data_IF_129965448381
#
_entry.id   IF_129965448381
#
_cell.length_a   1.000
_cell.length_b   1.000
_cell.length_c   1.000
_cell.angle_alpha   90.00
_cell.angle_beta   90.00
_cell.angle_gamma   90.00
#
_symmetry.space_group_name_H-M   'P 1'
#
loop_
_entity.id
_entity.type
_entity.pdbx_description
1 polymer ?
#
# COMPACT_ATOMS: atom_id res chain seq x y z
N UNK A 1 -32.20 -18.06 -3.37
CA UNK A 1 -31.11 -17.45 -3.00
C UNK A 1 -29.94 -18.26 -1.72
N UNK A 2 -28.70 -18.71 -2.09
CA UNK A 2 -28.03 -19.64 -1.12
C UNK A 2 -27.41 -18.86 -0.76
N UNK A 3 -27.16 -19.10 0.90
CA UNK A 3 -26.36 -18.16 1.77
C UNK A 3 -24.88 -17.66 1.23
N UNK A 4 -23.83 -18.76 0.49
CA UNK A 4 -23.17 -17.70 -0.27
C UNK A 4 -23.23 -16.97 -0.83
N UNK A 5 -23.64 -17.07 -1.90
CA UNK A 5 -24.54 -15.20 -2.70
C UNK A 5 -24.60 -13.80 -2.20
N UNK A 6 -25.23 -14.06 -0.89
CA UNK A 6 -25.77 -12.99 0.03
C UNK A 6 -24.11 -12.66 0.25
N UNK A 7 -23.59 -13.34 1.08
CA UNK A 7 -21.54 -13.03 1.46
C UNK A 7 -21.26 -12.12 0.31
N UNK A 8 -21.32 -12.73 -0.27
CA UNK A 8 -20.85 -12.22 -2.21
C UNK A 8 -21.03 -10.83 -2.43
N UNK A 9 -22.50 -10.93 -2.36
CA UNK A 9 -23.15 -9.29 -2.60
C UNK A 9 -22.89 -8.34 -1.69
N UNK A 10 -22.77 -8.89 0.04
CA UNK A 10 -22.62 -8.23 1.08
C UNK A 10 -21.09 -7.23 1.10
N UNK A 11 -20.25 -8.26 0.79
CA UNK A 11 -18.45 -7.92 0.28
C UNK A 11 -18.38 -7.13 -0.88
N UNK A 12 -19.11 -7.31 -2.10
CA UNK A 12 -19.03 -6.12 -2.66
C UNK A 12 -19.46 -5.00 -2.51
N UNK A 13 -20.65 -4.99 -1.66
CA UNK A 13 -21.60 -3.65 -1.48
C UNK A 13 -20.38 -3.00 -0.29
N UNK A 14 -19.85 -3.63 0.72
CA UNK A 14 -18.68 -3.67 1.48
C UNK A 14 -17.62 -2.20 1.45
N UNK A 15 -17.31 -2.71 0.28
CA UNK A 15 -16.31 -2.74 -1.08
C UNK A 15 -16.10 -0.80 -1.44
N UNK A 16 -17.56 -0.74 -2.02
CA UNK A 16 -17.86 0.09 -2.99
C UNK A 16 -18.16 1.33 -1.57
N UNK A 17 -18.96 1.20 -0.91
CA UNK A 17 -19.33 1.81 0.59
C UNK A 17 -18.14 2.44 1.14
N UNK A 18 -16.94 1.63 1.21
CA UNK A 18 -15.58 2.02 2.30
C UNK A 18 -14.82 2.78 0.57
N UNK A 19 -14.72 2.43 -0.67
CA UNK A 19 -14.09 3.18 -1.38
C UNK A 19 -14.94 4.89 -1.75
N UNK A 20 -16.32 4.80 -1.43
CA UNK A 20 -16.86 6.11 -1.36
C UNK A 20 -16.33 7.30 -0.21
N UNK A 21 -16.30 6.53 1.01
CA UNK A 21 -16.29 7.53 2.24
C UNK A 21 -14.77 7.56 2.83
N UNK A 22 -14.27 6.43 1.83
CA UNK A 22 -12.56 6.96 2.31
C UNK A 22 -12.08 8.22 0.86
N UNK A 23 -12.66 8.26 -0.59
CA UNK A 23 -12.91 8.97 -1.27
C UNK A 23 -13.13 10.31 -0.67
N UNK A 24 -14.06 10.73 -0.10
CA UNK A 24 -15.32 11.82 0.42
C UNK A 24 -14.06 12.22 1.53
N UNK A 25 -13.80 11.37 2.60
CA UNK A 25 -12.75 12.08 3.75
C UNK A 25 -11.39 12.30 3.03
N UNK A 26 -11.06 12.46 2.21
CA UNK A 26 -9.48 12.79 1.36
C UNK A 26 -9.92 13.99 1.03
N UNK A 27 -10.85 14.22 0.37
CA UNK A 27 -11.58 15.34 -0.60
C UNK A 27 -11.99 16.44 0.58
N UNK A 28 -12.79 16.09 1.43
CA UNK A 28 -12.61 16.62 2.63
C UNK A 28 -11.25 17.12 3.61
N UNK A 29 -10.64 16.65 3.75
CA UNK A 29 -9.39 17.02 3.95
C UNK A 29 -8.37 18.22 2.98
N UNK A 30 -8.84 17.37 1.94
CA UNK A 30 -7.91 18.87 0.60
C UNK A 30 -8.56 19.71 1.17
N UNK A 31 -10.11 19.60 0.78
CA UNK A 31 -10.51 21.30 0.82
C UNK A 31 -10.25 22.01 2.04
N UNK A 32 -10.31 21.46 3.14
CA UNK A 32 -10.03 22.42 4.64
C UNK A 32 -8.32 22.66 4.59
N UNK A 33 -7.47 21.85 4.30
CA UNK A 33 -6.46 22.91 4.00
C UNK A 33 -5.88 23.87 2.75
N UNK A 34 -6.52 23.25 1.78
CA UNK A 34 -6.24 24.61 0.55
C UNK A 34 -6.60 25.73 0.86
N UNK A 35 -6.99 26.53 1.54
CA UNK A 35 -6.96 28.14 2.12
C UNK A 35 -5.92 28.15 2.25
N UNK A 36 -5.41 27.53 3.55
CA UNK A 36 -4.07 27.88 4.28
C UNK A 36 -3.05 27.86 3.20
N UNK A 37 -2.70 26.43 2.02
CA UNK A 37 -1.81 26.58 1.49
C UNK A 37 -1.82 27.37 0.47
N UNK A 38 -2.85 28.12 -0.15
CA UNK A 38 -2.79 29.57 -0.85
C UNK A 38 -2.44 31.00 -0.11
N UNK A 39 -2.11 30.82 1.26
CA UNK A 39 -1.92 32.01 1.78
C UNK A 39 -0.29 31.70 1.96
N UNK A 40 0.32 30.76 2.20
CA UNK A 40 1.74 30.21 2.17
C UNK A 40 2.36 30.06 1.58
N UNK A 41 1.76 29.08 0.56
CA UNK A 41 2.39 28.51 -0.32
C UNK A 41 2.61 28.86 -1.84
N UNK A 42 0.95 29.93 -2.43
CA UNK A 42 0.90 30.57 -4.18
C UNK A 42 1.02 31.91 -3.98
N UNK A 43 0.68 32.50 -2.29
CA UNK A 43 1.24 34.06 -2.19
C UNK A 43 3.04 33.97 -1.82
N UNK A 44 3.52 33.37 -1.59
CA UNK A 44 5.23 33.30 -1.58
C UNK A 44 5.94 32.88 -2.34
N UNK A 45 7.05 33.31 -2.72
CA UNK A 45 8.30 33.20 -3.74
C UNK A 45 8.18 31.53 -3.28
N UNK A 46 8.32 30.48 -4.68
CA UNK A 46 8.43 29.27 -4.64
C UNK A 46 9.96 28.73 -3.87
N UNK A 47 9.32 28.06 -2.71
CA UNK A 47 11.18 27.15 -2.43
C UNK A 47 10.92 25.98 -2.88
N UNK A 48 12.23 25.09 -3.29
CA UNK A 48 12.03 24.10 -3.06
C UNK A 48 11.26 22.90 -2.27
N UNK A 49 11.25 23.44 -1.25
CA UNK A 49 10.57 22.64 0.00
C UNK A 49 8.57 23.07 -0.21
N UNK A 50 8.56 23.96 -1.05
CA UNK A 50 7.13 24.37 -1.09
C UNK A 50 6.94 22.94 -2.55
N UNK A 51 7.37 23.17 -3.45
CA UNK A 51 7.33 22.67 -4.42
C UNK A 51 7.58 20.38 -4.21
N UNK A 52 8.07 20.85 -3.17
CA UNK A 52 8.24 19.18 -2.68
C UNK A 52 7.39 18.93 -1.96
N UNK A 53 6.46 19.40 -1.05
CA UNK A 53 5.51 19.47 -0.06
C UNK A 53 4.03 19.41 -1.67
N UNK A 54 3.80 20.24 -2.36
CA UNK A 54 2.84 20.01 -2.94
C UNK A 54 2.68 18.32 -4.11
N UNK A 55 4.30 18.25 -4.37
CA UNK A 55 4.89 17.05 -5.08
C UNK A 55 4.08 15.91 -4.26
N UNK A 56 3.96 15.83 -3.05
CA UNK A 56 4.19 14.55 -2.29
C UNK A 56 2.51 15.15 -1.70
N UNK A 57 1.70 16.31 -1.70
CA UNK A 57 0.13 16.48 -1.36
C UNK A 57 -0.84 15.83 -2.51
N UNK A 58 -0.57 16.33 -3.73
CA UNK A 58 -1.18 15.99 -4.93
C UNK A 58 -0.80 14.88 -5.93
N UNK A 59 0.32 14.44 -5.58
CA UNK A 59 0.89 12.81 -6.09
C UNK A 59 0.52 11.49 -5.16
N UNK A 60 0.75 12.38 -3.47
CA UNK A 60 0.90 11.63 -2.34
C UNK A 60 0.91 10.73 -2.24
N UNK A 61 -1.22 9.99 -2.28
CA UNK A 61 -1.40 8.91 -2.15
C UNK A 61 -0.62 8.01 -2.48
N UNK A 62 -0.45 7.65 -3.93
CA UNK A 62 0.67 6.75 -4.62
C UNK A 62 2.04 7.16 -4.12
N UNK A 63 2.62 8.01 -4.22
CA UNK A 63 4.10 8.00 -3.25
C UNK A 63 4.38 7.94 -2.43
N UNK A 64 3.29 8.20 -1.43
CA UNK A 64 2.99 8.33 0.06
C UNK A 64 3.45 6.27 0.53
N UNK A 65 2.54 5.82 -0.49
CA UNK A 65 3.20 4.16 -0.66
C UNK A 65 4.36 4.02 -1.03
N UNK A 66 4.66 4.34 -1.96
CA UNK A 66 6.71 4.34 -2.30
C UNK A 66 7.17 4.49 -1.46
N UNK A 67 7.02 5.69 -0.94
CA UNK A 67 8.10 6.45 0.38
C UNK A 67 7.63 5.14 1.82
N UNK A 68 6.75 5.32 2.08
CA UNK A 68 6.76 4.36 3.08
C UNK A 68 7.31 3.07 2.84
N UNK A 69 7.24 2.17 2.00
CA UNK A 69 7.90 0.38 1.65
C UNK A 69 9.60 0.94 1.39
N UNK A 70 9.63 1.88 0.60
CA UNK A 70 11.05 2.63 0.73
C UNK A 70 11.73 2.54 2.45
N UNK A 71 11.20 3.51 2.74
CA UNK A 71 11.80 3.43 4.22
C UNK A 71 11.47 2.35 5.59
N UNK A 72 10.51 1.18 4.83
CA UNK A 72 10.78 -0.24 5.41
C UNK A 72 11.99 -0.95 4.60
N UNK A 73 11.84 -0.42 3.61
CA UNK A 73 13.52 -1.40 3.20
C UNK A 73 14.62 -0.84 3.90
N UNK A 74 15.03 0.81 3.88
CA UNK A 74 16.16 1.14 5.01
C UNK A 74 16.19 0.99 5.96
N UNK A 75 14.80 0.67 7.28
CA UNK A 75 14.97 -0.23 8.28
C UNK A 75 15.59 -1.43 8.35
N UNK A 76 15.09 -2.49 7.24
CA UNK A 76 15.85 -3.37 7.69
C UNK A 76 17.14 -3.35 6.96
N UNK A 77 17.43 -2.69 6.05
CA UNK A 77 18.91 -2.58 5.86
C UNK A 77 20.07 -1.86 6.85
N UNK A 78 19.31 -1.39 7.73
CA UNK A 78 20.02 -0.74 8.69
C UNK A 78 20.33 -1.69 10.19
N UNK A 79 19.27 -2.93 10.19
CA UNK A 79 18.98 -4.12 10.57
C UNK A 79 20.21 -5.14 10.02
N UNK A 80 20.72 -5.42 8.43
CA UNK A 80 21.30 -6.15 8.34
C UNK A 80 22.86 -5.63 8.15
N UNK A 81 23.17 -5.10 9.30
CA UNK A 81 24.62 -4.33 9.27
C UNK A 81 25.07 -3.46 7.97
N UNK A 82 24.02 -3.13 7.22
CA UNK A 82 24.33 -2.29 6.29
C UNK A 82 25.20 -3.12 4.73
N UNK A 83 24.44 -4.86 5.15
CA UNK A 83 24.95 -5.77 4.52
C UNK A 83 23.70 -5.70 2.16
N UNK A 84 25.06 -5.19 1.52
CA UNK A 84 24.57 -4.91 0.40
C UNK A 84 23.92 -5.88 -0.35
N UNK A 85 24.18 -7.09 0.00
CA UNK A 85 23.34 -8.21 -0.81
C UNK A 85 21.56 -8.12 -0.37
N UNK A 86 21.62 -7.84 0.76
CA UNK A 86 20.39 -8.02 1.55
C UNK A 86 19.37 -6.53 0.85
N UNK A 87 20.17 -5.66 0.50
CA UNK A 87 19.96 -4.41 -0.40
C UNK A 87 19.50 -4.36 -1.94
N UNK A 88 20.62 -5.34 -2.74
CA UNK A 88 19.99 -5.66 -3.94
C UNK A 88 18.98 -6.26 -3.95
N UNK A 89 18.78 -7.59 -3.18
CA UNK A 89 17.63 -8.36 -3.30
C UNK A 89 16.50 -7.49 -2.68
N UNK A 90 16.03 -6.79 -2.02
CA UNK A 90 14.97 -6.35 -1.94
C UNK A 90 14.67 -4.79 -2.56
N UNK A 91 15.81 -4.62 -3.29
CA UNK A 91 15.50 -3.48 -4.02
C UNK A 91 14.84 -4.37 -6.11
N UNK A 92 15.67 -5.24 -5.77
CA UNK A 92 15.07 -5.67 -7.18
C UNK A 92 14.01 -6.33 -6.86
N UNK A 93 13.17 -6.70 -5.61
CA UNK A 93 12.16 -7.32 -5.70
C UNK A 93 11.32 -5.60 -5.54
N UNK A 94 11.79 -4.63 -5.18
CA UNK A 94 11.09 -3.51 -5.38
C UNK A 94 10.95 -2.71 -6.69
N UNK A 95 11.69 -2.83 -7.41
CA UNK A 95 11.72 -1.61 -8.30
C UNK A 95 10.79 -1.82 -9.71
N UNK A 96 10.69 -3.57 -9.50
CA UNK A 96 9.51 -4.31 -10.85
C UNK A 96 7.69 -3.46 -10.32
N UNK A 97 7.72 -3.20 -8.67
CA UNK A 97 6.65 -2.85 -8.10
C UNK A 97 6.06 -1.58 -8.38
N UNK A 98 7.30 -0.90 -8.22
CA UNK A 98 7.19 0.80 -8.60
C UNK A 98 6.68 0.75 -10.14
N UNK A 99 7.83 0.14 -11.12
CA UNK A 99 7.39 -0.24 -12.38
C UNK A 99 6.01 0.25 -12.92
N UNK A 100 5.21 -0.99 -12.41
CA UNK A 100 4.03 -1.65 -12.55
C UNK A 100 3.04 -0.65 -12.34
N UNK A 101 3.52 0.49 -11.36
CA UNK A 101 2.49 1.26 -10.54
C UNK A 101 2.19 2.43 -11.39
N UNK A 102 3.41 3.54 -11.91
CA UNK A 102 3.83 3.98 -12.78
C UNK A 102 3.31 3.89 -13.82
N UNK A 103 3.41 2.64 -14.56
CA UNK A 103 2.63 2.26 -15.94
C UNK A 103 1.38 2.42 -16.04
N UNK A 104 0.83 1.93 -14.53
CA UNK A 104 -0.73 1.61 -14.59
C UNK A 104 -1.58 2.82 -14.36
N UNK A 105 -0.53 3.70 -13.56
CA UNK A 105 -1.34 5.33 -13.16
C UNK A 105 -1.21 5.94 -14.89
N UNK A 106 -0.35 5.80 -15.16
CA UNK A 106 -0.22 6.51 -16.75
C UNK A 106 -1.03 6.18 -17.80
N UNK A 107 -1.87 4.92 -17.59
CA UNK A 107 -3.31 4.50 -18.26
C UNK A 107 -4.05 5.10 -18.13
N UNK A 108 -4.32 4.77 -17.01
CA UNK A 108 -5.59 5.40 -15.94
C UNK A 108 -5.72 7.07 -16.23
N UNK A 109 -4.34 7.71 -16.15
CA UNK A 109 -4.94 9.20 -16.25
C UNK A 109 -4.89 9.46 -17.90
N UNK A 110 -4.54 8.47 -19.28
CA UNK A 110 -5.00 8.63 -20.10
C UNK A 110 -6.22 9.10 -20.96
N UNK A 111 -5.62 10.10 -21.47
CA UNK A 111 -7.47 10.49 -21.78
C UNK A 111 -8.53 9.70 -22.49
N UNK A 112 -7.48 8.85 -23.48
CA UNK A 112 -8.22 8.15 -23.82
C UNK A 112 -9.18 6.89 -23.35
N UNK A 113 -8.65 6.64 -22.05
CA UNK A 113 -9.61 5.74 -21.36
C UNK A 113 -10.66 5.75 -20.76
N UNK A 114 -11.86 5.44 -21.00
CA UNK A 114 -13.12 6.09 -21.08
C UNK A 114 -14.05 5.00 -20.07
N UNK A 115 -14.40 5.54 -18.93
CA UNK A 115 -15.18 4.78 -17.79
C UNK A 115 -16.69 4.07 -18.15
N UNK A 116 -16.54 3.04 -18.12
CA UNK A 116 -17.70 1.85 -18.62
C UNK A 116 -18.30 1.93 -17.89
N UNK A 117 -19.86 2.14 -17.55
CA UNK A 117 -20.77 1.53 -16.09
C UNK A 117 -21.85 0.56 -16.93
N UNK A 118 -21.16 -0.62 -16.15
CA UNK A 118 -21.93 -1.82 -16.77
C UNK A 118 -22.86 -2.30 -15.81
N UNK A 119 -24.30 -2.59 -15.95
CA UNK A 119 -25.36 -3.03 -15.40
C UNK A 119 -25.01 -4.48 -15.45
N UNK A 120 -23.98 -5.11 -14.98
CA UNK A 120 -24.25 -6.98 -14.38
C UNK A 120 -25.75 -7.05 -13.61
N UNK A 121 -26.18 -8.17 -14.11
CA UNK A 121 -27.65 -8.66 -13.17
C UNK A 121 -26.73 -10.04 -12.69
N UNK A 122 -26.70 -9.93 -10.79
CA UNK A 122 -26.22 -11.07 -10.67
C UNK A 122 -27.45 -11.61 -9.79
N UNK A 123 -28.21 -12.69 -10.16
CA UNK A 123 -29.34 -13.37 -9.37
C UNK A 123 -30.30 -12.42 -9.25
N UNK A 124 -30.69 -12.11 -10.20
CA UNK A 124 -32.02 -10.97 -9.53
C UNK A 124 -32.02 -9.62 -9.27
N UNK A 125 -30.82 -9.24 -8.80
CA UNK A 125 -29.97 -7.75 -8.60
C UNK A 125 -29.37 -7.08 -9.40
N UNK A 126 -29.99 -6.08 -9.84
CA UNK A 126 -29.07 -5.10 -10.99
C UNK A 126 -28.24 -4.33 -9.98
N UNK A 127 -26.61 -4.69 -10.60
CA UNK A 127 -25.39 -4.10 -10.11
C UNK A 127 -24.56 -2.79 -10.62
N UNK A 128 -24.57 -1.56 -10.45
CA UNK A 128 -23.53 -0.90 -11.61
C UNK A 128 -22.16 -1.53 -11.15
N UNK A 129 -21.41 -1.48 -12.02
CA UNK A 129 -19.81 -1.91 -11.69
C UNK A 129 -19.52 -0.73 -12.55
N UNK A 130 -18.34 -0.13 -12.25
CA UNK A 130 -17.49 1.13 -13.23
C UNK A 130 -16.34 0.18 -13.80
N UNK A 131 -15.92 0.11 -15.02
CA UNK A 131 -14.88 -0.69 -15.35
C UNK A 131 -14.19 0.28 -16.34
N UNK A 132 -13.25 0.51 -16.40
CA UNK A 132 -11.90 1.11 -17.89
C UNK A 132 -11.93 0.54 -18.95
N UNK A 133 -12.57 0.98 -19.88
CA UNK A 133 -12.32 0.00 -21.10
C UNK A 133 -11.01 0.55 -21.51
N UNK A 134 -10.12 -0.88 -21.35
CA UNK A 134 -8.47 -0.54 -21.78
C UNK A 134 -7.84 -0.84 -20.29
N UNK A 135 -8.31 -0.76 -19.23
CA UNK A 135 -7.56 -1.26 -17.40
C UNK A 135 -7.91 -3.37 -17.73
N UNK A 136 -6.84 -3.74 -18.00
CA UNK A 136 -7.06 -5.20 -17.73
C UNK A 136 -7.31 -5.46 -16.25
N UNK A 137 -8.14 -6.54 -15.64
CA UNK A 137 -8.64 -6.98 -14.80
C UNK A 137 -7.03 -7.42 -14.10
N UNK A 138 -6.17 -7.70 -14.68
CA UNK A 138 -4.78 -8.00 -14.61
C UNK A 138 -3.91 -7.37 -13.97
N UNK A 139 -4.20 -5.95 -14.29
CA UNK A 139 -3.34 -4.80 -13.77
C UNK A 139 -3.77 -4.67 -12.09
N UNK A 140 -4.54 -4.96 -11.63
CA UNK A 140 -5.42 -4.89 -10.10
C UNK A 140 -3.96 -6.02 -9.65
N UNK A 141 -4.15 -7.18 -10.32
CA UNK A 141 -3.39 -8.34 -10.07
C UNK A 141 -1.98 -8.44 -10.17
N UNK A 142 -1.58 -7.98 -11.01
CA UNK A 142 -0.30 -7.56 -10.90
C UNK A 142 0.37 -6.38 -10.43
N UNK A 143 0.17 -5.41 -9.45
CA UNK A 143 -0.18 -4.01 -8.79
C UNK A 143 -0.02 -5.40 -7.06
N UNK A 144 -0.85 -6.00 -6.68
CA UNK A 144 -1.15 -6.61 -5.60
C UNK A 144 -0.15 -7.55 -5.35
N UNK A 145 0.38 -8.56 -6.32
CA UNK A 145 1.06 -9.89 -6.19
C UNK A 145 2.44 -9.44 -5.45
N UNK A 146 2.87 -8.55 -6.65
CA UNK A 146 4.74 -8.08 -6.03
C UNK A 146 4.43 -7.37 -4.84
N UNK A 147 3.36 -6.94 -4.74
CA UNK A 147 3.87 -6.22 -3.14
C UNK A 147 3.54 -7.02 -2.08
N UNK A 148 2.71 -8.24 -2.08
CA UNK A 148 2.40 -9.18 -0.52
C UNK A 148 3.74 -9.65 -0.64
N UNK A 149 4.43 -10.42 -2.12
CA UNK A 149 5.64 -10.93 -2.06
C UNK A 149 6.41 -10.34 -1.13
N UNK A 150 6.70 -8.76 -2.18
CA UNK A 150 7.82 -8.00 -0.52
C UNK A 150 7.43 -8.03 0.43
N UNK A 151 6.28 -7.75 0.86
CA UNK A 151 6.04 -7.54 2.30
C UNK A 151 6.22 -9.41 3.03
N UNK A 152 5.98 -9.80 2.64
CA UNK A 152 6.70 -11.06 3.07
C UNK A 152 7.75 -11.71 3.05
N UNK A 153 8.51 -11.02 2.66
CA UNK A 153 10.51 -11.13 2.75
C UNK A 153 10.41 -10.20 3.24
N UNK A 154 9.67 -8.86 3.47
CA UNK A 154 10.56 -7.33 4.54
C UNK A 154 9.97 -8.72 5.75
N UNK A 155 8.98 -9.20 6.36
CA UNK A 155 8.69 -9.70 7.23
C UNK A 155 9.37 -10.85 7.40
N UNK A 156 9.78 -11.81 6.86
CA UNK A 156 10.64 -12.76 6.63
C UNK A 156 12.24 -12.64 7.45
N UNK A 157 12.69 -11.22 7.29
CA UNK A 157 14.21 -11.07 7.15
C UNK A 157 13.71 -10.50 8.39
N UNK A 158 12.74 -9.42 8.44
CA UNK A 158 12.98 -9.17 10.12
C UNK A 158 12.61 -9.89 11.49
N UNK A 159 11.94 -11.24 11.08
CA UNK A 159 11.56 -12.21 11.90
C UNK A 159 13.22 -12.89 12.08
N UNK A 160 13.55 -13.35 10.67
CA UNK A 160 15.12 -13.88 10.56
C UNK A 160 16.16 -13.19 11.73
N UNK A 161 16.22 -11.93 11.77
CA UNK A 161 17.16 -11.28 12.10
C UNK A 161 16.90 -10.95 13.62
N UNK A 162 15.87 -10.94 14.16
CA UNK A 162 15.11 -11.40 15.56
C UNK A 162 15.56 -12.17 16.17
N UNK A 163 15.74 -13.21 15.39
CA UNK A 163 15.45 -14.61 16.59
C UNK A 163 16.97 -14.46 16.46
N UNK A 164 18.17 -14.63 15.21
CA UNK A 164 19.46 -14.49 15.60
C UNK A 164 20.18 -13.71 16.56
N UNK A 165 19.47 -12.52 17.04
CA UNK A 165 20.20 -11.36 17.42
C UNK A 165 19.66 -12.28 18.93
N UNK A 166 18.42 -12.53 18.96
CA UNK A 166 17.94 -13.19 20.54
C UNK A 166 18.37 -14.44 21.18
N UNK A 167 18.91 -15.61 19.76
CA UNK A 167 20.19 -16.03 20.28
C UNK A 167 21.30 -15.99 20.32
N UNK A 168 22.09 -15.10 19.48
CA UNK A 168 23.24 -14.51 20.43
C UNK A 168 22.91 -14.33 21.45
N UNK A 169 22.09 -13.24 21.69
CA UNK A 169 21.84 -12.43 22.51
C UNK A 169 21.74 -13.31 23.93
N UNK A 170 21.22 -14.08 23.89
CA UNK A 170 20.63 -15.61 24.92
C UNK A 170 22.29 -16.31 25.55
N UNK A 171 22.81 -17.17 23.91
CA UNK A 171 24.06 -17.43 24.42
C UNK A 171 25.21 -16.96 25.09
N UNK A 172 25.86 -15.27 24.90
CA UNK A 172 26.32 -14.77 25.43
C UNK A 172 26.12 -14.41 27.08
N UNK A 173 24.83 -14.31 27.58
CA UNK A 173 24.44 -13.51 28.64
C UNK A 173 23.54 -14.39 29.57
N UNK A 174 23.28 -15.93 28.86
CA UNK A 174 22.50 -16.65 29.45
C UNK A 174 20.68 -15.99 30.20
N UNK A 175 20.62 -14.71 29.56
CA UNK A 175 19.21 -14.28 29.74
C UNK A 175 18.10 -13.43 28.45
N UNK A 176 17.27 -13.74 28.29
CA UNK A 176 16.34 -13.23 27.57
C UNK A 176 16.01 -11.75 27.64
N UNK A 177 17.57 -10.84 27.00
CA UNK A 177 17.61 -9.38 26.77
C UNK A 177 17.21 -8.94 25.31
N UNK A 178 16.11 -8.59 24.96
CA UNK A 178 15.57 -7.97 24.01
C UNK A 178 15.95 -6.59 23.85
N UNK A 179 17.03 -6.02 22.76
CA UNK A 179 16.82 -4.27 22.10
C UNK A 179 15.55 -3.79 22.60
N UNK A 180 15.32 -2.91 23.34
CA UNK A 180 13.90 -2.77 23.08
C UNK A 180 13.56 -1.65 21.88
N UNK A 181 14.69 -1.18 20.88
CA UNK A 181 14.88 -0.82 19.45
C UNK A 181 14.37 -1.80 18.99
N UNK A 182 14.67 -2.89 18.87
CA UNK A 182 14.03 -3.93 17.72
C UNK A 182 12.90 -4.56 17.91
N UNK A 183 12.58 -4.59 19.07
CA UNK A 183 11.22 -5.07 19.51
C UNK A 183 9.95 -3.91 19.32
N UNK A 184 10.51 -2.72 18.94
CA UNK A 184 9.80 -1.61 18.71
C UNK A 184 9.37 -1.54 17.40
N UNK A 185 10.87 -2.14 16.44
CA UNK A 185 10.80 -2.25 14.74
C UNK A 185 9.40 -3.26 14.67
N UNK A 186 9.86 -4.46 14.60
CA UNK A 186 8.74 -5.73 14.58
C UNK A 186 7.67 -5.43 14.42
N UNK A 187 7.03 -4.58 15.80
CA UNK A 187 6.02 -4.33 16.07
C UNK A 187 5.63 -3.53 14.87
N UNK A 188 6.06 -2.11 14.52
CA UNK A 188 5.83 -1.52 13.45
C UNK A 188 6.02 -2.04 11.95
N UNK A 189 6.09 -3.23 11.68
CA UNK A 189 6.71 -4.04 10.49
C UNK A 189 5.31 -4.65 10.39
N UNK A 190 5.05 -5.71 11.48
CA UNK A 190 4.21 -6.22 12.04
C UNK A 190 2.79 -5.95 11.73
N UNK A 191 2.51 -4.69 12.25
CA UNK A 191 1.44 -3.45 12.06
C UNK A 191 0.93 -3.37 10.96
N UNK A 192 2.28 -2.92 10.10
CA UNK A 192 2.03 -2.50 8.71
C UNK A 192 1.28 -3.93 7.82
N UNK A 193 2.09 -4.90 8.25
CA UNK A 193 1.22 -6.30 7.69
C UNK A 193 -0.24 -6.71 7.65
N UNK A 194 -0.12 -6.71 8.91
CA UNK A 194 -1.60 -7.18 9.26
C UNK A 194 -2.62 -6.03 8.67
N UNK A 195 -2.21 -4.91 8.56
CA UNK A 195 -3.43 -3.66 8.29
C UNK A 195 -3.35 -4.21 6.84
N UNK A 196 -2.14 -4.32 6.42
CA UNK A 196 -2.09 -3.98 4.36
C UNK A 196 -2.43 -5.70 3.70
N UNK A 197 -2.69 -6.38 4.55
CA UNK A 197 -2.64 -7.87 4.33
C UNK A 197 -4.17 -8.20 4.57
N UNK A 198 -4.45 -7.89 5.60
CA UNK A 198 -6.02 -8.68 6.20
C UNK A 198 -7.28 -8.08 5.10
N UNK A 199 -7.10 -6.89 4.97
CA UNK A 199 -8.40 -6.37 3.83
C UNK A 199 -8.44 -6.21 2.46
N UNK A 200 -6.83 -6.94 1.99
CA UNK A 200 -6.93 -7.77 0.67
C UNK A 200 -7.18 -9.11 0.38
N UNK A 201 -6.73 -10.08 1.25
CA UNK A 201 -7.17 -11.24 1.40
C UNK A 201 -8.13 -11.43 1.26
N UNK A 202 -9.35 -10.79 2.07
CA UNK A 202 -10.38 -10.17 1.86
C UNK A 202 -11.57 -10.41 0.46
N UNK A 203 -10.63 -9.47 0.19
CA UNK A 203 -11.04 -8.99 -1.75
C UNK A 203 -10.65 -10.11 -2.62
N UNK A 204 -9.25 -10.91 -2.41
CA UNK A 204 -9.22 -12.28 -3.31
C UNK A 204 -10.20 -13.21 -3.03
N UNK A 205 -10.66 -13.36 -1.76
CA UNK A 205 -11.50 -14.96 -1.75
C UNK A 205 -12.86 -14.27 -1.93
N UNK A 206 -13.27 -13.02 -2.33
CA UNK A 206 -14.45 -12.85 -2.56
C UNK A 206 -15.07 -13.02 -4.16
N UNK A 207 -13.74 -13.17 -4.94
CA UNK A 207 -13.52 -13.29 -6.18
C UNK A 207 -13.73 -14.82 -7.14
N UNK A 208 -13.84 -15.36 -5.75
CA UNK A 208 -14.07 -17.10 -6.06
C UNK A 208 -15.31 -17.62 -5.03
#
# INVERSE_FOLDING_TARGET
>A
MSSSTLSELAGVQLDNYTSVMVATAIVYDYIITFPQEIDVIWNRPWSSMSAMFLVVRYLGLPVGVIFALFIMILRVYAMYDLSKVVLGILLTLYIPFVIVLFVVTGIYNNPDTRLSVADTDIVDVKICTASYLAAPQTAVHALVIPRIILSFFLCAFAIVRFIDHSLETHSALGQWQSNRYIVLLVRESVLYFIVSVIPLQFSLTSDF
#
